data_IF_605580663661
#
_entry.id   IF_605580663661
#
_cell.length_a   1.000
_cell.length_b   1.000
_cell.length_c   1.000
_cell.angle_alpha   90.00
_cell.angle_beta   90.00
_cell.angle_gamma   90.00
#
_symmetry.space_group_name_H-M   'P 1'
#
loop_
_entity.id
_entity.type
_entity.pdbx_description
1 polymer ?
#
# COMPACT_ATOMS: atom_id res chain seq x y z
N UNK A 1 -3.71 -0.26 -10.21
CA UNK A 1 -3.41 0.97 -10.42
C UNK A 1 -3.22 1.96 -11.63
N UNK A 2 -3.85 1.36 -12.52
CA UNK A 2 -4.26 2.29 -13.86
C UNK A 2 -5.31 3.59 -13.93
N UNK A 3 -6.74 2.43 -12.85
CA UNK A 3 -7.76 3.16 -12.62
C UNK A 3 -7.51 4.04 -11.31
N UNK A 4 -6.26 3.77 -10.56
CA UNK A 4 -6.10 4.75 -9.37
C UNK A 4 -5.93 5.90 -9.74
N UNK A 5 -5.26 6.19 -10.57
CA UNK A 5 -4.37 7.62 -11.48
C UNK A 5 -5.37 8.32 -11.67
N UNK A 6 -6.86 8.13 -12.37
CA UNK A 6 -7.36 8.78 -12.71
C UNK A 6 -8.44 9.49 -11.65
N UNK A 7 -8.95 8.91 -10.83
CA UNK A 7 -9.53 9.11 -9.76
C UNK A 7 -9.04 9.85 -8.69
N UNK A 8 -7.77 9.63 -8.51
CA UNK A 8 -7.32 10.22 -7.85
C UNK A 8 -6.69 11.50 -8.06
N UNK A 9 -6.30 11.87 -9.54
CA UNK A 9 -6.38 13.34 -10.11
C UNK A 9 -7.38 14.31 -10.28
N UNK A 10 -8.99 13.55 -10.44
CA UNK A 10 -9.95 13.99 -10.24
C UNK A 10 -10.12 14.63 -8.83
N UNK A 11 -9.93 13.83 -7.64
CA UNK A 11 -10.43 14.59 -6.77
C UNK A 11 -9.36 15.19 -5.81
N UNK A 12 -8.03 15.03 -6.61
CA UNK A 12 -7.23 16.28 -6.36
C UNK A 12 -7.71 17.66 -6.51
N UNK A 13 -7.70 17.72 -7.69
CA UNK A 13 -8.36 18.92 -8.42
C UNK A 13 -9.94 19.41 -8.04
N UNK A 14 -10.79 18.42 -7.96
CA UNK A 14 -11.62 18.73 -6.92
C UNK A 14 -12.33 19.56 -6.08
N UNK A 15 -11.46 18.99 -4.52
CA UNK A 15 -11.54 19.38 -3.01
C UNK A 15 -11.03 20.60 -2.83
N UNK A 16 -9.94 21.19 -3.91
CA UNK A 16 -9.62 22.61 -3.67
C UNK A 16 -10.59 23.86 -4.55
N UNK A 17 -11.09 22.86 -5.23
CA UNK A 17 -11.77 23.84 -6.68
C UNK A 17 -13.39 24.08 -6.77
N UNK A 18 -13.97 23.32 -5.71
CA UNK A 18 -15.19 23.17 -5.54
C UNK A 18 -15.60 24.20 -4.52
N UNK A 19 -16.21 25.46 -4.28
CA UNK A 19 -17.17 26.38 -4.07
C UNK A 19 -17.66 26.44 -2.74
N UNK A 20 -18.97 24.52 -3.01
CA UNK A 20 -19.14 24.33 -1.93
C UNK A 20 -18.73 23.51 -1.06
N UNK A 21 -17.58 23.15 -0.88
CA UNK A 21 -16.58 22.34 -0.07
C UNK A 21 -15.53 23.36 0.36
N UNK A 22 -15.73 24.42 0.36
CA UNK A 22 -14.65 25.42 1.02
C UNK A 22 -15.59 26.08 2.25
N UNK A 23 -14.74 26.18 3.47
CA UNK A 23 -15.20 26.80 4.30
C UNK A 23 -16.57 25.73 5.06
N UNK A 24 -16.65 24.20 4.88
CA UNK A 24 -17.65 23.41 4.99
C UNK A 24 -16.76 22.61 6.28
N UNK A 25 -16.90 22.47 7.41
CA UNK A 25 -16.91 21.88 8.85
C UNK A 25 -17.21 20.60 8.89
N UNK A 26 -15.91 19.38 8.98
CA UNK A 26 -16.68 18.12 9.13
C UNK A 26 -15.79 17.97 10.48
N UNK A 27 -16.58 17.07 11.47
CA UNK A 27 -15.61 16.55 12.56
C UNK A 27 -14.85 17.69 13.32
N UNK A 28 -13.56 17.55 12.91
CA UNK A 28 -12.52 18.29 13.90
C UNK A 28 -11.66 19.18 12.56
N UNK A 29 -11.91 18.79 11.29
CA UNK A 29 -11.68 20.25 10.59
C UNK A 29 -12.66 20.90 10.00
N UNK A 30 -12.14 22.45 10.29
CA UNK A 30 -12.91 23.98 9.89
C UNK A 30 -13.27 23.76 8.39
N UNK A 31 -12.50 23.43 7.58
CA UNK A 31 -12.72 23.49 6.15
C UNK A 31 -11.76 21.88 5.15
N UNK A 32 -12.95 21.77 4.17
CA UNK A 32 -12.72 20.37 3.52
C UNK A 32 -11.60 20.77 2.80
N UNK A 33 -11.40 21.97 1.88
CA UNK A 33 -10.86 22.44 0.79
C UNK A 33 -9.45 23.03 1.20
N UNK A 34 -9.02 22.85 2.61
CA UNK A 34 -8.35 23.48 3.21
C UNK A 34 -7.22 21.95 4.19
N UNK A 35 -6.14 22.22 4.22
CA UNK A 35 -5.61 20.63 5.19
C UNK A 35 -6.48 21.07 6.64
N UNK A 36 -6.13 20.13 7.37
CA UNK A 36 -7.15 20.18 8.60
C UNK A 36 -5.67 20.24 9.39
N UNK A 37 -6.04 20.94 10.94
CA UNK A 37 -4.98 21.38 12.10
C UNK A 37 -5.67 21.17 13.10
N UNK A 38 -5.10 19.39 14.05
CA UNK A 38 -5.22 19.02 15.40
C UNK A 38 -4.33 20.15 16.35
N UNK A 39 -3.31 19.44 15.89
CA UNK A 39 -1.90 20.17 16.71
C UNK A 39 -0.99 21.14 15.72
N UNK A 40 -0.48 22.08 16.32
CA UNK A 40 0.28 22.72 15.74
C UNK A 40 1.91 22.57 16.73
N UNK A 41 2.95 22.03 15.87
CA UNK A 41 3.94 21.98 16.55
C UNK A 41 5.06 23.24 16.82
N UNK A 42 5.52 23.22 17.85
CA UNK A 42 6.38 24.06 18.20
C UNK A 42 7.95 23.93 17.39
N UNK A 43 7.99 22.87 16.21
CA UNK A 43 8.79 23.33 15.57
C UNK A 43 8.76 22.66 14.36
N UNK A 44 9.47 23.11 13.26
CA UNK A 44 9.46 22.86 11.72
C UNK A 44 9.90 21.50 11.15
N UNK A 45 9.00 20.68 11.12
CA UNK A 45 9.74 19.39 10.35
C UNK A 45 9.85 19.56 8.86
N UNK A 46 10.93 19.28 8.27
CA UNK A 46 11.15 19.36 6.77
C UNK A 46 10.21 18.32 6.13
N UNK A 47 9.42 18.86 5.19
CA UNK A 47 7.95 18.28 4.52
C UNK A 47 7.17 17.66 5.16
N UNK A 48 7.09 17.89 6.21
CA UNK A 48 5.93 17.51 7.14
C UNK A 48 4.86 18.92 7.39
N UNK A 49 5.47 19.88 7.52
CA UNK A 49 4.95 21.21 8.24
C UNK A 49 5.30 21.69 9.47
N UNK A 50 4.22 22.75 9.83
CA UNK A 50 4.45 22.44 11.54
C UNK A 50 3.20 22.43 12.09
N UNK A 51 2.12 21.23 11.68
CA UNK A 51 1.05 21.11 11.56
C UNK A 51 1.00 19.72 12.26
N UNK A 52 -0.21 18.85 12.48
CA UNK A 52 -0.51 17.56 12.74
C UNK A 52 -2.23 17.60 12.00
N UNK A 53 -2.26 16.99 11.08
CA UNK A 53 -3.44 16.94 10.40
C UNK A 53 -3.70 15.45 10.57
N UNK A 54 -5.22 15.22 11.11
CA UNK A 54 -5.35 14.08 11.97
C UNK A 54 -6.63 13.73 10.59
N UNK A 55 -6.87 13.76 9.70
CA UNK A 55 -7.67 12.67 8.52
C UNK A 55 -6.14 12.21 7.96
N UNK A 56 -5.58 12.54 7.16
CA UNK A 56 -3.74 12.29 6.89
C UNK A 56 -3.48 11.16 7.87
N UNK A 57 -3.50 11.47 9.18
CA UNK A 57 -3.27 10.43 9.69
C UNK A 57 -4.01 8.98 9.78
N UNK A 58 -4.78 9.17 10.11
CA UNK A 58 -6.31 8.22 10.08
C UNK A 58 -6.75 7.47 8.96
N UNK A 59 -6.10 8.17 7.88
CA UNK A 59 -6.16 7.60 6.19
C UNK A 59 -5.15 6.94 5.90
N UNK A 60 -3.36 6.91 6.89
CA UNK A 60 -2.62 6.35 6.88
C UNK A 60 -2.69 5.17 7.54
N UNK A 61 -3.16 5.26 8.77
CA UNK A 61 -3.34 4.07 9.55
C UNK A 61 -4.50 2.87 8.73
N UNK A 62 -5.20 3.54 8.26
CA UNK A 62 -6.59 2.51 7.39
C UNK A 62 -5.61 2.16 6.43
N UNK A 63 -4.88 2.66 5.56
CA UNK A 63 -4.17 2.35 4.24
C UNK A 63 -2.84 1.10 4.67
N UNK A 64 -2.54 1.11 5.91
CA UNK A 64 -1.53 0.16 6.29
C UNK A 64 -1.95 -0.68 7.11
N UNK A 65 -3.00 -0.63 7.87
CA UNK A 65 -3.72 -2.11 7.83
C UNK A 65 -4.49 -2.80 6.39
N UNK A 66 -4.82 -2.16 5.54
CA UNK A 66 -5.49 -2.76 4.33
C UNK A 66 -4.44 -3.50 3.57
N UNK A 67 -3.22 -2.65 3.49
CA UNK A 67 -1.95 -3.35 2.88
C UNK A 67 -1.16 -4.33 3.62
N UNK A 68 -1.32 -4.63 5.21
CA UNK A 68 -0.82 -5.35 6.22
C UNK A 68 -1.57 -6.81 5.41
N UNK A 69 -2.98 -6.52 5.28
CA UNK A 69 -3.83 -7.33 5.07
C UNK A 69 -3.98 -8.02 3.70
N UNK A 70 -3.85 -7.37 2.78
CA UNK A 70 -3.81 -7.78 1.64
C UNK A 70 -2.32 -8.46 1.18
N UNK A 71 -1.20 -7.50 1.52
CA UNK A 71 0.01 -7.50 1.16
C UNK A 71 0.57 -9.37 1.52
N UNK A 72 0.13 -9.29 2.80
CA UNK A 72 0.23 -10.30 3.81
C UNK A 72 -0.13 -11.47 3.30
N UNK A 73 -0.93 -11.72 2.79
CA UNK A 73 -1.58 -13.08 1.34
C UNK A 73 -1.14 -12.82 0.14
N UNK A 74 -0.58 -12.12 -0.38
CA UNK A 74 0.51 -12.05 -1.73
C UNK A 74 1.62 -12.64 -1.26
N UNK A 75 2.20 -11.72 -0.58
CA UNK A 75 3.47 -12.50 0.32
C UNK A 75 3.98 -14.08 0.23
N UNK A 76 2.80 -14.14 1.50
CA UNK A 76 2.75 -15.85 1.88
C UNK A 76 2.19 -16.65 0.45
N UNK A 77 1.61 -16.55 -0.79
CA UNK A 77 1.47 -16.83 -2.00
C UNK A 77 2.82 -17.15 -3.19
N UNK A 78 3.28 -15.95 -3.02
CA UNK A 78 4.90 -16.01 -3.45
C UNK A 78 5.47 -16.88 -3.37
N UNK A 79 6.67 -17.79 -4.06
CA UNK A 79 7.95 -18.79 -4.09
C UNK A 79 8.90 -17.48 -3.63
N UNK A 80 9.51 -18.07 -2.52
CA UNK A 80 10.93 -17.46 -2.11
C UNK A 80 11.84 -18.26 -3.18
N UNK A 81 12.34 -17.53 -4.36
CA UNK A 81 12.96 -17.86 -5.28
C UNK A 81 14.73 -17.54 -4.44
N UNK A 82 14.86 -18.82 -4.00
CA UNK A 82 16.54 -18.73 -3.39
C UNK A 82 17.43 -18.46 -4.59
N UNK A 83 18.35 -17.75 -4.45
CA UNK A 83 19.12 -16.85 -4.95
C UNK A 83 18.57 -15.27 -5.22
N UNK A 84 17.66 -14.62 -5.27
CA UNK A 84 16.92 -13.28 -5.93
C UNK A 84 17.39 -12.34 -3.76
N UNK A 85 17.73 -11.44 -4.50
CA UNK A 85 18.09 -10.89 -3.12
C UNK A 85 16.40 -10.24 -2.59
N UNK A 86 16.18 -11.01 -1.19
CA UNK A 86 15.05 -10.12 -0.69
C UNK A 86 14.08 -9.68 -0.73
N UNK A 87 13.10 -10.09 -1.81
CA UNK A 87 12.11 -9.65 -2.70
C UNK A 87 10.82 -9.48 -1.48
N UNK A 88 10.95 -10.43 -0.22
CA UNK A 88 9.91 -10.41 0.86
C UNK A 88 10.44 -9.23 1.62
N UNK A 89 11.51 -8.84 1.98
CA UNK A 89 11.65 -7.84 2.84
C UNK A 89 11.43 -6.52 1.97
N UNK A 90 12.11 -6.47 1.06
CA UNK A 90 11.66 -5.17 0.27
C UNK A 90 9.94 -5.23 0.00
N UNK A 91 9.04 -6.11 -0.18
CA UNK A 91 7.98 -5.23 0.08
C UNK A 91 7.00 -5.32 1.43
N UNK A 92 8.25 -6.27 2.39
CA UNK A 92 7.34 -5.83 4.13
C UNK A 92 7.73 -4.23 4.37
N UNK A 93 9.32 -3.77 3.90
CA UNK A 93 9.88 -2.40 3.88
C UNK A 93 9.14 -1.27 3.26
N UNK A 94 7.71 -1.51 1.75
CA UNK A 94 7.24 -1.27 1.13
C UNK A 94 6.01 -0.47 1.99
N UNK A 95 5.42 -1.97 2.82
CA UNK A 95 4.44 -1.82 3.61
C UNK A 95 4.20 -1.10 4.26
N UNK A 96 5.67 -0.30 5.04
CA UNK A 96 5.74 0.51 6.21
C UNK A 96 5.78 2.05 6.08
N UNK A 97 6.83 2.01 4.97
CA UNK A 97 7.48 3.24 4.90
C UNK A 97 5.87 3.78 3.42
N UNK A 98 5.57 3.20 2.72
CA UNK A 98 4.52 4.07 1.83
C UNK A 98 3.45 4.59 2.45
N UNK A 99 2.77 4.17 3.32
CA UNK A 99 1.76 5.08 4.05
C UNK A 99 2.69 5.84 5.33
N UNK A 100 3.22 6.15 5.81
CA UNK A 100 4.37 7.28 5.77
C UNK A 100 5.02 8.30 4.97
N UNK A 101 4.89 7.70 3.99
CA UNK A 101 5.48 8.55 3.01
C UNK A 101 4.01 9.63 2.61
N UNK A 102 2.60 8.84 2.26
CA UNK A 102 1.35 9.29 2.04
C UNK A 102 1.03 10.27 3.10
N UNK A 103 1.31 9.93 4.52
CA UNK A 103 1.19 10.80 5.82
C UNK A 103 2.26 12.19 5.26
N UNK A 104 2.67 12.11 5.08
CA UNK A 104 3.33 13.60 4.61
C UNK A 104 3.27 14.03 3.81
N UNK A 105 2.59 13.70 2.68
CA UNK A 105 2.02 13.66 1.14
C UNK A 105 0.75 14.89 1.86
N UNK A 106 -0.20 13.86 2.52
CA UNK A 106 -1.68 14.53 2.40
C UNK A 106 -1.81 15.47 3.83
N UNK A 107 -0.94 15.37 4.76
CA UNK A 107 -0.71 16.36 5.96
C UNK A 107 -0.52 17.60 5.00
N UNK A 108 -0.19 18.33 4.03
CA UNK A 108 -0.06 19.05 3.14
C UNK A 108 -1.33 19.38 2.55
N UNK A 109 -1.84 18.68 2.28
CA UNK A 109 -3.15 19.13 0.81
C UNK A 109 -4.30 19.14 2.03
N UNK A 110 -5.85 19.27 0.83
CA UNK A 110 -6.87 19.29 1.13
C UNK A 110 -7.59 18.04 2.16
N UNK A 111 -8.34 18.46 3.37
CA UNK A 111 -8.57 17.53 4.34
C UNK A 111 -9.75 16.99 3.51
N UNK A 112 -10.75 16.92 2.79
CA UNK A 112 -11.28 16.15 1.69
C UNK A 112 -10.46 15.31 1.46
N UNK A 113 -9.39 15.52 1.05
CA UNK A 113 -8.88 14.57 -0.15
C UNK A 113 -8.39 13.20 0.89
N UNK A 114 -7.70 13.18 2.08
CA UNK A 114 -7.61 12.51 2.91
C UNK A 114 -8.75 11.64 3.96
N UNK A 115 -9.85 12.16 4.01
CA UNK A 115 -11.21 11.85 4.39
C UNK A 115 -11.60 10.98 3.48
N UNK A 116 -12.00 11.35 2.40
CA UNK A 116 -12.06 10.47 0.85
C UNK A 116 -11.07 9.09 1.31
N UNK A 117 -10.17 8.92 1.14
CA UNK A 117 -8.72 7.91 1.49
C UNK A 117 -9.12 7.27 2.44
N UNK A 118 -9.69 7.79 3.87
CA UNK A 118 -9.86 7.33 5.09
C UNK A 118 -11.32 6.42 4.72
N UNK A 119 -12.28 7.32 4.89
CA UNK A 119 -13.94 6.44 4.64
C UNK A 119 -13.89 5.15 3.19
N UNK A 120 -12.69 5.66 2.27
CA UNK A 120 -12.65 4.52 1.00
C UNK A 120 -12.31 3.18 1.56
N UNK A 121 -10.83 3.39 2.25
CA UNK A 121 -9.65 2.25 2.59
C UNK A 121 -10.85 1.76 3.73
N UNK A 122 -11.30 2.56 4.91
CA UNK A 122 -12.76 1.89 5.50
C UNK A 122 -13.49 1.03 5.35
N UNK A 123 -14.19 1.17 4.11
CA UNK A 123 -15.31 0.28 3.94
C UNK A 123 -14.66 -0.90 2.74
N UNK A 124 -13.41 -0.25 2.21
CA UNK A 124 -12.88 -1.55 1.63
C UNK A 124 -12.17 -2.77 2.84
N UNK A 125 -11.84 -2.18 3.35
CA UNK A 125 -11.70 -3.18 4.60
C UNK A 125 -12.63 -4.28 5.38
N UNK A 126 -13.96 -3.19 5.50
CA UNK A 126 -15.33 -3.58 6.28
C UNK A 126 -15.64 -4.90 5.24
N UNK A 127 -15.55 -4.59 3.87
CA UNK A 127 -16.05 -5.31 2.95
C UNK A 127 -14.93 -6.38 3.28
N UNK A 128 -14.21 -6.51 3.08
CA UNK A 128 -12.79 -7.63 2.99
C UNK A 128 -13.13 -8.51 3.98
N UNK A 129 -13.31 -7.76 5.67
CA UNK A 129 -13.57 -8.48 6.71
C UNK A 129 -15.02 -9.23 6.62
N UNK A 130 -15.55 -8.75 5.99
CA UNK A 130 -17.38 -9.50 5.87
C UNK A 130 -16.98 -10.74 5.01
N UNK A 131 -16.25 -9.99 3.90
CA UNK A 131 -15.95 -11.59 3.03
C UNK A 131 -15.27 -12.46 3.28
N UNK A 132 -14.36 -12.13 4.22
CA UNK A 132 -13.22 -13.25 5.09
C UNK A 132 -14.11 -13.96 6.29
N UNK A 133 -15.00 -13.25 6.98
CA UNK A 133 -15.04 -14.10 8.29
C UNK A 133 -16.54 -14.33 8.09
N UNK A 134 -17.97 -13.78 7.37
CA UNK A 134 -18.88 -14.09 6.86
C UNK A 134 -19.44 -15.05 5.51
N UNK A 135 -18.33 -14.67 4.59
CA UNK A 135 -18.76 -15.57 3.47
C UNK A 135 -17.63 -16.68 3.39
N UNK A 136 -16.51 -16.49 3.36
CA UNK A 136 -15.53 -17.62 3.03
C UNK A 136 -15.11 -18.95 4.32
N UNK A 137 -15.74 -20.10 4.15
CA UNK A 137 -15.73 -21.16 5.06
C UNK A 137 -14.27 -21.08 5.04
N UNK A 138 -13.55 -20.70 5.92
CA UNK A 138 -11.83 -20.76 6.32
C UNK A 138 -11.10 -22.09 6.44
N UNK A 139 -11.84 -23.06 7.01
CA UNK A 139 -11.76 -24.77 6.88
C UNK A 139 -11.59 -25.34 5.43
N UNK A 140 -12.63 -24.48 4.28
CA UNK A 140 -12.51 -25.20 2.95
C UNK A 140 -11.63 -24.34 2.43
N UNK A 141 -10.77 -23.28 2.81
CA UNK A 141 -9.98 -22.33 2.02
C UNK A 141 -8.65 -23.15 2.58
N UNK A 142 -8.42 -23.09 3.54
CA UNK A 142 -7.29 -23.67 4.17
C UNK A 142 -6.96 -25.40 3.92
N UNK A 143 -7.99 -26.12 3.64
CA UNK A 143 -7.50 -26.86 2.70
C UNK A 143 -7.37 -26.88 1.53
N UNK A 144 -7.97 -26.12 0.79
CA UNK A 144 -7.80 -26.23 -0.50
C UNK A 144 -6.64 -25.42 -0.98
N UNK A 145 -5.94 -24.31 0.01
CA UNK A 145 -4.55 -24.31 0.03
C UNK A 145 -3.35 -25.10 0.58
N UNK A 146 -3.65 -25.72 1.54
CA UNK A 146 -3.05 -26.82 1.41
C UNK A 146 -2.52 -27.91 0.36
N UNK A 147 -3.94 -28.32 -0.38
CA UNK A 147 -4.19 -28.97 -1.33
C UNK A 147 -3.15 -28.91 -2.37
N UNK A 148 -3.68 -27.43 -2.73
CA UNK A 148 -3.01 -26.15 -3.83
C UNK A 148 -1.17 -26.63 -3.53
N UNK A 149 -1.12 -26.40 -2.18
CA UNK A 149 0.59 -26.08 -1.99
C UNK A 149 1.12 -27.15 -2.17
N UNK A 150 0.58 -28.92 -2.41
CA UNK A 150 0.72 -29.53 -3.03
C UNK A 150 1.44 -29.92 -4.29
N UNK A 151 0.56 -29.05 -5.00
CA UNK A 151 0.70 -28.83 -6.72
C UNK A 151 1.54 -28.04 -6.87
N UNK A 152 2.81 -28.40 -7.76
CA UNK A 152 3.71 -27.93 -8.36
C UNK A 152 3.35 -26.69 -8.95
N UNK A 153 3.83 -25.22 -8.61
CA UNK A 153 3.05 -23.84 -8.74
C UNK A 153 3.77 -23.94 -10.46
N UNK A 154 3.23 -23.83 -11.64
CA UNK A 154 3.42 -23.58 -12.42
C UNK A 154 3.97 -22.29 -12.51
N UNK A 155 5.22 -21.88 -12.62
CA UNK A 155 6.36 -20.69 -12.81
C UNK A 155 5.59 -20.59 -14.30
N UNK A 156 5.48 -18.71 -13.98
CA UNK A 156 5.12 -18.15 -15.24
C UNK A 156 6.42 -17.39 -16.25
N UNK A 157 5.94 -17.71 -17.71
CA UNK A 157 7.39 -17.76 -18.25
C UNK A 157 8.41 -16.20 -18.42
N UNK A 158 7.86 -15.78 -17.78
CA UNK A 158 8.95 -14.45 -17.08
C UNK A 158 9.62 -14.72 -15.94
N UNK A 159 9.36 -15.47 -15.06
CA UNK A 159 9.87 -15.85 -14.03
C UNK A 159 11.29 -16.89 -14.11
N UNK A 160 10.60 -17.54 -15.11
CA UNK A 160 11.56 -18.49 -15.87
C UNK A 160 12.32 -18.08 -16.10
N UNK A 161 12.16 -17.52 -17.54
CA UNK A 161 13.63 -16.24 -18.00
C UNK A 161 14.67 -15.49 -17.39
N UNK A 162 13.97 -15.27 -16.25
CA UNK A 162 14.97 -14.48 -15.18
C UNK A 162 15.82 -15.26 -14.27
N UNK A 163 15.28 -16.49 -13.99
CA UNK A 163 16.29 -17.57 -13.52
C UNK A 163 17.22 -17.99 -14.42
N UNK A 164 16.77 -18.58 -15.52
CA UNK A 164 17.90 -18.61 -16.24
C UNK A 164 18.64 -17.43 -16.81
N UNK A 165 18.05 -15.99 -16.72
CA UNK A 165 19.46 -15.49 -16.96
C UNK A 165 20.49 -15.00 -15.62
N UNK A 166 19.75 -15.43 -14.38
CA UNK A 166 20.59 -15.26 -13.35
C UNK A 166 21.75 -16.45 -13.60
N UNK A 167 21.23 -18.02 -13.35
CA UNK A 167 22.20 -18.93 -13.77
C UNK A 167 23.30 -19.04 -15.08
N UNK A 168 22.91 -18.24 -16.06
CA UNK A 168 23.84 -17.41 -17.29
C UNK A 168 25.07 -16.59 -16.70
N UNK A 169 24.23 -15.78 -15.78
CA UNK A 169 25.59 -14.66 -15.14
C UNK A 169 25.98 -15.32 -14.18
N UNK A 170 25.98 -15.86 -13.35
CA UNK A 170 26.79 -17.16 -12.55
C UNK A 170 27.96 -17.92 -13.07
N UNK A 171 27.26 -18.57 -14.22
CA UNK A 171 27.93 -19.63 -15.07
C UNK A 171 29.49 -18.82 -15.28
N UNK A 172 28.67 -17.56 -16.08
CA UNK A 172 30.03 -16.52 -16.97
C UNK A 172 30.53 -15.66 -15.46
N UNK A 173 30.16 -15.54 -14.36
CA UNK A 173 31.15 -15.22 -13.55
C UNK A 173 31.86 -16.56 -13.07
N UNK A 174 31.73 -17.56 -12.60
CA UNK A 174 32.67 -18.62 -11.98
C UNK A 174 33.46 -19.24 -13.25
N UNK A 175 33.29 -18.99 -14.33
CA UNK A 175 34.20 -19.32 -15.75
C UNK A 175 35.38 -18.07 -15.72
N UNK A 176 35.11 -16.95 -15.43
CA UNK A 176 35.99 -15.93 -15.13
C UNK A 176 36.63 -15.87 -13.92
N UNK A 177 36.36 -16.69 -12.77
CA UNK A 177 36.74 -16.85 -11.61
C UNK A 177 37.82 -18.06 -11.63
N UNK A 178 37.66 -19.02 -12.64
CA UNK A 178 38.31 -20.25 -12.78
C UNK A 178 39.42 -19.90 -14.12
N UNK A 179 39.17 -18.79 -14.86
CA UNK A 179 40.56 -18.11 -15.78
C UNK A 179 41.42 -17.09 -14.69
N UNK A 180 41.34 -16.90 -13.74
CA UNK A 180 42.03 -16.22 -13.22
C UNK A 180 42.92 -17.09 -12.00
#
# INVERSE_FOLDING_TARGET
ALMQLPVFYALFMFFPSNFDLRQKSFLWADDLSSYDVVAKLPFHIPFYGEHVSLFPLLASVAIFFYMRMTTGQQVASQPTQEGMPDMSKMMKYMIYISPLMMLFFFNNYASGLSLYYFVSNLITIGIMLVIKNYIIDEDKIHAKIQENKKKPKKENRFQKKMKEMMEQAEQQKQAQQRKK
#
